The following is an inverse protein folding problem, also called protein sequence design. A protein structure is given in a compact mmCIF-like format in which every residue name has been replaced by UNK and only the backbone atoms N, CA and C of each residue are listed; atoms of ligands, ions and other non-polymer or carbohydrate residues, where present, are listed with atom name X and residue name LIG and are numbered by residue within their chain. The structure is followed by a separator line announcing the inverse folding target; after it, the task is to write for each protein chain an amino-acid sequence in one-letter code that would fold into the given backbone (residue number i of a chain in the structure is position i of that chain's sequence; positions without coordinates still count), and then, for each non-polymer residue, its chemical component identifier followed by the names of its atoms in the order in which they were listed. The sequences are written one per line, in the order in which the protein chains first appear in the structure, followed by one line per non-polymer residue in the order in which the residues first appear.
data_IF_774280613905
#
_entry.id   IF_774280613905
#
_cell.length_a   1.000
_cell.length_b   1.000
_cell.length_c   1.000
_cell.angle_alpha   90.00
_cell.angle_beta   90.00
_cell.angle_gamma   90.00
#
_symmetry.space_group_name_H-M   'P 1'
#
loop_
_entity.id
_entity.type
_entity.pdbx_description
1 polymer ?
#
# COMPACT_ATOMS: atom_id res chain seq x y z
N UNK A 1 27.79 1.51 1.83
CA UNK A 1 26.17 1.52 1.13
C UNK A 1 25.16 2.96 1.43
N UNK A 2 25.47 3.05 -0.13
CA UNK A 2 24.12 4.20 -0.33
C UNK A 2 22.93 3.82 0.15
N UNK A 3 22.52 4.29 1.86
CA UNK A 3 21.28 4.28 2.19
C UNK A 3 20.18 4.67 1.41
N UNK A 4 19.47 4.65 0.35
CA UNK A 4 18.25 5.05 -0.62
C UNK A 4 17.18 4.12 0.35
N UNK A 5 15.65 4.93 -0.20
CA UNK A 5 14.67 4.79 -0.07
C UNK A 5 14.49 4.29 -1.22
N UNK A 6 13.62 2.79 -1.61
CA UNK A 6 13.27 2.47 -2.74
C UNK A 6 11.55 3.13 -2.76
N UNK A 7 11.53 3.56 -3.73
CA UNK A 7 9.51 4.09 -4.01
C UNK A 7 9.22 2.99 -5.06
N UNK A 8 7.88 2.24 -4.71
CA UNK A 8 7.42 1.19 -5.62
C UNK A 8 5.97 1.80 -5.95
N UNK A 9 5.60 1.69 -6.88
CA UNK A 9 4.10 1.82 -7.47
C UNK A 9 3.73 0.38 -7.71
N UNK A 10 2.51 -0.10 -7.40
CA UNK A 10 1.95 -1.24 -7.77
C UNK A 10 0.74 -0.72 -8.21
N UNK A 11 -0.04 -1.20 -9.25
CA UNK A 11 -1.64 -1.15 -9.89
C UNK A 11 -1.85 -2.16 -10.23
N UNK A 12 -2.73 -2.18 -9.33
CA UNK A 12 -3.82 -3.55 -9.68
C UNK A 12 -5.39 -3.32 -10.00
N UNK A 13 -5.42 -2.11 -10.38
CA UNK A 13 -6.44 -1.25 -11.42
C UNK A 13 -7.02 -2.36 -12.14
N UNK A 14 -6.90 -3.44 -12.64
CA UNK A 14 -6.68 -4.43 -13.76
C UNK A 14 -7.58 -6.02 -12.99
N UNK A 15 -6.92 -5.72 -11.37
CA UNK A 15 -7.32 -7.34 -10.65
C UNK A 15 -8.60 -7.03 -10.08
N UNK A 16 -9.26 -7.95 -10.81
CA UNK A 16 -10.92 -8.55 -10.94
C UNK A 16 -10.92 -9.63 -9.43
N UNK A 17 -12.70 -9.90 -9.31
CA UNK A 17 -13.21 -11.17 -9.09
C UNK A 17 -13.51 -10.71 -7.45
N UNK A 18 -13.56 -11.46 -6.27
CA UNK A 18 -14.46 -11.66 -5.05
C UNK A 18 -13.63 -9.88 -4.56
N UNK A 19 -14.60 -9.27 -4.09
CA UNK A 19 -14.36 -8.14 -2.88
C UNK A 19 -13.94 -8.46 -1.60
N UNK A 20 -12.55 -8.29 -1.39
CA UNK A 20 -11.62 -8.76 -0.46
C UNK A 20 -12.93 -8.36 1.15
N UNK A 21 -12.73 -9.07 2.03
CA UNK A 21 -13.72 -9.25 3.33
C UNK A 21 -13.05 -8.43 4.17
N UNK A 22 -13.11 -7.75 5.30
CA UNK A 22 -12.26 -7.37 6.25
C UNK A 22 -11.53 -7.91 6.95
N UNK A 23 -11.56 -9.70 6.93
CA UNK A 23 -10.87 -10.38 7.47
C UNK A 23 -9.33 -10.33 6.72
N UNK A 24 -9.79 -10.05 5.28
CA UNK A 24 -8.67 -10.46 4.40
C UNK A 24 -8.19 -9.18 4.01
N UNK A 25 -8.70 -8.22 4.17
CA UNK A 25 -7.58 -6.67 4.33
C UNK A 25 -7.11 -6.42 5.31
N UNK A 26 -7.01 -7.19 6.54
CA UNK A 26 -6.99 -7.35 7.78
C UNK A 26 -5.26 -7.88 7.48
N UNK A 27 -5.24 -8.79 7.10
CA UNK A 27 -4.37 -10.04 7.13
C UNK A 27 -3.40 -9.36 5.59
N UNK A 28 -4.04 -8.74 5.22
CA UNK A 28 -3.16 -7.87 3.98
C UNK A 28 -2.09 -6.57 4.76
N UNK A 29 -2.95 -6.40 5.45
CA UNK A 29 -2.26 -4.92 6.27
C UNK A 29 -1.09 -5.59 7.45
N UNK A 30 -1.53 -6.55 7.84
CA UNK A 30 -0.68 -7.04 8.51
C UNK A 30 0.90 -7.64 8.01
N UNK A 31 0.54 -8.70 6.96
CA UNK A 31 1.39 -9.25 6.08
C UNK A 31 2.39 -8.14 5.55
N UNK A 32 1.72 -6.60 4.94
CA UNK A 32 2.32 -5.71 4.28
C UNK A 32 3.47 -5.17 5.19
N UNK A 33 2.78 -4.72 6.67
CA UNK A 33 3.59 -4.19 7.78
C UNK A 33 4.88 -5.11 8.27
N UNK A 34 4.52 -6.64 7.87
CA UNK A 34 5.99 -7.50 8.36
C UNK A 34 6.70 -7.57 7.07
N UNK A 35 6.56 -7.94 5.40
CA UNK A 35 7.69 -7.64 4.76
C UNK A 35 8.00 -6.19 4.70
N UNK A 36 7.57 -5.21 5.35
CA UNK A 36 8.29 -3.73 4.97
C UNK A 36 9.51 -3.73 6.04
N UNK A 37 9.03 -4.04 7.45
CA UNK A 37 9.74 -4.15 8.40
C UNK A 37 11.34 -4.80 7.85
N UNK A 38 11.07 -6.34 7.56
CA UNK A 38 12.06 -7.14 6.92
C UNK A 38 12.98 -6.03 5.93
N UNK A 39 12.45 -5.59 5.15
CA UNK A 39 12.89 -4.87 3.96
C UNK A 39 14.24 -3.86 3.88
N UNK A 40 15.24 -4.48 3.55
CA UNK A 40 16.49 -3.40 3.52
C UNK A 40 17.10 -3.53 1.98
N UNK A 41 17.17 -2.03 1.82
CA UNK A 41 16.90 -1.02 2.28
C UNK A 41 15.02 -0.70 2.28
N UNK A 42 14.61 0.60 2.86
CA UNK A 42 13.70 0.84 3.41
C UNK A 42 12.57 1.20 2.06
N UNK A 43 11.44 0.73 2.06
CA UNK A 43 10.39 0.86 0.79
C UNK A 43 9.35 1.81 0.88
N UNK A 44 9.08 2.95 0.16
CA UNK A 44 7.56 3.61 -0.31
C UNK A 44 7.02 3.08 -0.67
N UNK A 45 5.35 2.76 -0.53
CA UNK A 45 5.01 2.02 -1.22
C UNK A 45 3.21 2.57 -1.50
N UNK A 46 3.17 2.90 -3.40
CA UNK A 46 2.18 3.11 -3.52
C UNK A 46 1.31 2.69 -4.20
N UNK A 47 -0.33 2.21 -4.00
CA UNK A 47 -1.28 0.75 -4.77
C UNK A 47 -1.93 1.70 -4.89
N UNK A 48 -2.10 1.78 -6.39
CA UNK A 48 -3.21 1.83 -7.26
C UNK A 48 -4.17 1.46 -7.20
N UNK A 49 -5.75 1.12 -7.66
CA UNK A 49 -6.99 0.62 -7.39
C UNK A 49 -7.96 1.21 -7.47
N UNK A 50 -9.04 0.11 -7.79
CA UNK A 50 -10.24 0.66 -7.15
C UNK A 50 -11.23 0.23 -6.44
N UNK A 51 -12.19 1.55 -5.83
CA UNK A 51 -13.15 0.56 -5.32
C UNK A 51 -14.25 -0.25 -6.04
N UNK A 52 -15.17 -0.79 -5.47
CA UNK A 52 -14.78 -1.54 -3.67
C UNK A 52 -13.68 -2.26 -3.45
N UNK A 53 -12.30 -2.59 -4.50
CA UNK A 53 -11.44 -3.58 -4.53
C UNK A 53 -10.68 -3.09 -3.56
N UNK A 54 -10.02 -2.08 -2.99
CA UNK A 54 -10.11 -0.97 -2.14
C UNK A 54 -11.01 -0.99 -1.38
N UNK A 55 -11.10 -0.93 -0.24
CA UNK A 55 -12.19 -0.56 1.17
C UNK A 55 -12.03 1.12 0.64
N UNK A 56 -13.82 1.84 0.45
CA UNK A 56 -13.95 3.06 0.80
C UNK A 56 -13.07 3.50 1.84
N UNK A 57 -12.97 3.41 3.54
CA UNK A 57 -12.23 3.42 4.20
C UNK A 57 -10.72 3.31 4.74
N UNK A 58 -10.17 2.66 3.56
CA UNK A 58 -9.00 2.47 3.65
C UNK A 58 -8.70 1.75 4.53
N UNK A 59 -9.22 0.84 5.03
CA UNK A 59 -9.23 -0.07 6.52
C UNK A 59 -8.00 -1.05 6.54
N UNK A 60 -7.29 -1.15 5.36
CA UNK A 60 -6.25 -2.34 4.64
C UNK A 60 -5.18 -1.55 4.99
N UNK A 61 -4.99 -0.42 4.48
CA UNK A 61 -3.81 1.00 4.79
C UNK A 61 -3.89 1.41 5.73
N UNK A 62 -4.76 1.32 6.82
CA UNK A 62 -4.79 1.66 8.25
C UNK A 62 -4.26 0.75 8.97
N UNK A 63 -4.26 -0.40 8.78
CA UNK A 63 -4.15 -1.62 9.18
C UNK A 63 -2.45 -1.70 9.34
N UNK A 64 -2.28 -1.52 8.09
CA UNK A 64 -0.56 -1.49 7.85
C UNK A 64 0.33 -0.57 8.15
N UNK A 65 -0.32 1.19 8.44
CA UNK A 65 0.27 2.29 8.50
C UNK A 65 0.50 2.18 10.31
N UNK A 66 -0.33 1.63 10.65
CA UNK A 66 -0.36 1.91 12.41
C UNK A 66 0.54 0.71 12.86
N UNK A 67 0.91 -0.46 12.04
CA UNK A 67 2.06 -1.44 12.23
C UNK A 67 3.38 -0.81 11.58
N UNK A 68 3.56 0.65 11.09
CA UNK A 68 4.89 0.93 10.53
C UNK A 68 5.08 0.79 8.93
N UNK A 69 4.34 0.07 8.15
CA UNK A 69 4.16 0.56 6.92
C UNK A 69 4.49 2.04 6.33
N UNK A 70 5.52 1.97 5.57
CA UNK A 70 5.20 3.43 4.49
C UNK A 70 4.32 3.32 3.33
N UNK A 71 3.35 3.05 3.38
CA UNK A 71 2.62 2.32 2.06
C UNK A 71 1.19 3.40 2.80
N UNK A 72 0.53 3.90 1.32
CA UNK A 72 -0.88 4.30 1.45
C UNK A 72 -1.45 3.46 -0.26
N UNK A 73 -2.64 3.66 0.08
CA UNK A 73 -3.62 3.57 -1.20
C UNK A 73 -4.22 4.01 -1.92
N UNK A 74 -4.04 4.43 -3.46
CA UNK A 74 -5.13 5.55 -4.03
C UNK A 74 -5.74 5.08 -5.04
N UNK A 75 -6.72 6.15 -5.34
CA UNK A 75 -7.73 5.60 -6.77
C UNK A 75 -6.97 6.91 -7.48
N UNK A 76 -6.51 7.88 -7.74
CA UNK A 76 -6.27 8.68 -8.58
C UNK A 76 -4.53 8.40 -8.82
N UNK A 77 -4.15 8.11 -10.02
CA UNK A 77 -2.54 8.04 -10.34
C UNK A 77 -1.66 9.10 -9.72
N UNK A 78 -2.35 10.47 -9.98
CA UNK A 78 -1.30 11.55 -9.75
C UNK A 78 -0.99 12.04 -8.79
N UNK A 79 -2.18 11.61 -7.38
CA UNK A 79 -1.94 11.45 -6.05
C UNK A 79 -1.31 10.81 -5.49
N UNK A 80 -1.14 9.46 -6.21
CA UNK A 80 -0.08 8.38 -5.74
C UNK A 80 1.41 8.71 -6.31
N UNK A 81 1.80 9.39 -7.39
CA UNK A 81 2.97 9.64 -8.17
C UNK A 81 3.32 10.89 -7.12
N UNK A 82 2.37 12.21 -6.66
CA UNK A 82 3.07 13.38 -6.21
C UNK A 82 3.60 12.72 -4.41
N UNK A 83 2.39 11.49 -3.72
CA UNK A 83 2.96 11.19 -2.42
C UNK A 83 3.78 10.60 -3.12
N UNK A 84 4.73 9.24 -3.77
CA UNK A 84 5.27 8.98 -4.00
C UNK A 84 6.89 9.13 -3.64
N UNK A 85 6.72 10.63 -4.66
CA UNK A 85 8.12 11.52 -5.19
C UNK A 85 8.07 12.15 -4.02
N UNK A 86 7.21 12.89 -2.96
CA UNK A 86 7.46 13.98 -1.98
C UNK A 86 8.95 13.42 -1.52
N UNK A 87 9.66 14.27 -0.85
CA UNK A 87 10.82 14.06 -0.31
C UNK A 87 11.20 13.57 0.83
#
# INVERSE_FOLDING_TARGET
MIGGLFRIRVDVRGVNGRIPTILDRFDMGVRIATLHREQTPPIRLALLGHEPMIHPERFGEIVARNRGADARVFTVEAEALDWLTAA
#
